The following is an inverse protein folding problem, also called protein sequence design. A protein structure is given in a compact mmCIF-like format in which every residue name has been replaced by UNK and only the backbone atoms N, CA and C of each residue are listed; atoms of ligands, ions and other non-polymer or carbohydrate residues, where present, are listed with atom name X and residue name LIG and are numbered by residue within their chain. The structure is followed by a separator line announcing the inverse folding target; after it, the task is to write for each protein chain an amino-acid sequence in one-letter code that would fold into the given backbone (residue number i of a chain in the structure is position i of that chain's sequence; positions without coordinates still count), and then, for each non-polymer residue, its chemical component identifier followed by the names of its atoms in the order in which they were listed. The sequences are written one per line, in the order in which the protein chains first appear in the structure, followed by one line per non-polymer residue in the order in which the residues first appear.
data_IF_251142311407
#
_entry.id   IF_251142311407
#
_cell.length_a   1.000
_cell.length_b   1.000
_cell.length_c   1.000
_cell.angle_alpha   90.00
_cell.angle_beta   90.00
_cell.angle_gamma   90.00
#
_symmetry.space_group_name_H-M   'P 1'
#
loop_
_entity.id
_entity.type
_entity.pdbx_description
1 polymer ?
#
# COMPACT_ATOMS: atom_id res chain seq x y z
N UNK A 1 -21.91 9.22 6.99
CA UNK A 1 -22.06 8.69 8.13
C UNK A 1 -20.14 7.78 8.30
N UNK A 2 -19.90 7.33 9.53
CA UNK A 2 -18.30 7.00 9.74
C UNK A 2 -18.77 5.31 9.88
N UNK A 3 -18.13 4.29 9.24
CA UNK A 3 -18.04 3.13 10.30
C UNK A 3 -16.29 2.58 10.30
N UNK A 4 -16.35 2.36 11.59
CA UNK A 4 -14.58 2.31 11.59
C UNK A 4 -14.86 0.83 12.08
N UNK A 5 -13.76 0.12 11.42
CA UNK A 5 -13.02 -1.13 11.66
C UNK A 5 -11.58 -0.99 12.30
N UNK A 6 -11.57 -1.39 13.42
CA UNK A 6 -10.51 -1.19 14.38
C UNK A 6 -9.66 -2.32 14.31
N UNK A 7 -8.17 -2.64 14.63
CA UNK A 7 -7.26 -3.36 14.28
C UNK A 7 -7.81 -4.48 15.31
N UNK A 8 -7.05 -5.64 15.47
CA UNK A 8 -7.67 -6.32 15.88
C UNK A 8 -7.08 -6.49 17.55
N UNK A 9 -7.59 -7.12 18.43
CA UNK A 9 -7.58 -6.72 19.93
C UNK A 9 -6.22 -7.51 20.28
N UNK A 10 -5.31 -6.19 21.30
CA UNK A 10 -3.91 -6.29 21.60
C UNK A 10 -4.08 -5.48 22.75
N UNK A 11 -3.21 -5.57 23.57
CA UNK A 11 -2.86 -4.53 24.81
C UNK A 11 -2.46 -3.65 24.10
N UNK A 12 -1.27 -2.85 22.79
CA UNK A 12 -1.06 -2.10 22.22
C UNK A 12 -2.33 -1.11 21.70
N UNK A 13 -3.13 -2.17 20.86
CA UNK A 13 -4.12 -1.45 19.90
C UNK A 13 -5.39 -0.86 20.53
N UNK A 14 -5.87 -2.08 21.78
CA UNK A 14 -6.84 -1.40 22.71
C UNK A 14 -6.48 0.23 23.29
N UNK A 15 -5.13 0.31 23.58
CA UNK A 15 -4.79 1.80 24.06
C UNK A 15 -4.92 2.58 23.50
N UNK A 16 -4.91 1.99 22.02
CA UNK A 16 -4.80 3.34 20.57
C UNK A 16 -5.97 3.55 20.69
N UNK A 17 -7.02 2.24 20.60
CA UNK A 17 -8.42 3.05 19.97
C UNK A 17 -9.17 3.31 21.01
N UNK A 18 -8.93 3.56 22.54
CA UNK A 18 -9.48 3.79 23.19
C UNK A 18 -8.97 5.24 23.26
N UNK A 19 -7.46 5.76 23.11
CA UNK A 19 -7.42 7.28 22.61
C UNK A 19 -8.26 8.09 21.81
N UNK A 20 -8.43 7.04 20.16
CA UNK A 20 -9.20 6.86 19.21
C UNK A 20 -10.42 7.74 19.50
N UNK A 21 -11.13 6.85 20.15
CA UNK A 21 -12.35 6.65 20.85
C UNK A 21 -12.66 8.42 21.16
N UNK A 22 -11.67 8.20 22.48
CA UNK A 22 -12.33 9.86 23.50
C UNK A 22 -12.12 10.81 22.26
N UNK A 23 -11.12 10.74 21.45
CA UNK A 23 -11.04 12.13 20.40
C UNK A 23 -11.89 12.45 19.60
N UNK A 24 -12.57 11.19 19.42
CA UNK A 24 -13.51 11.23 18.08
C UNK A 24 -14.56 11.56 18.78
N UNK A 25 -14.71 11.75 19.85
CA UNK A 25 -15.88 11.82 20.74
C UNK A 25 -15.95 13.43 21.07
N UNK A 26 -14.76 13.95 21.75
CA UNK A 26 -14.32 15.79 21.87
C UNK A 26 -14.63 15.87 20.83
N UNK A 27 -14.62 15.41 19.41
CA UNK A 27 -14.47 16.52 17.91
C UNK A 27 -16.20 15.91 17.45
N UNK A 28 -17.10 15.30 18.37
CA UNK A 28 -18.20 14.75 17.82
C UNK A 28 -18.54 13.99 16.87
N UNK A 29 -17.52 13.31 16.33
CA UNK A 29 -17.33 12.62 15.28
C UNK A 29 -17.94 10.84 15.53
N UNK A 30 -19.51 11.23 14.99
CA UNK A 30 -20.20 9.56 15.66
C UNK A 30 -19.90 8.81 14.44
N UNK A 31 -20.02 7.63 14.79
CA UNK A 31 -20.04 6.65 13.76
C UNK A 31 -20.04 5.05 14.40
N UNK A 32 -20.33 3.72 13.34
CA UNK A 32 -20.20 2.81 14.36
C UNK A 32 -18.28 1.61 14.13
N UNK A 33 -18.27 1.25 15.31
CA UNK A 33 -16.88 1.00 15.41
C UNK A 33 -17.31 -0.67 15.32
N UNK A 34 -16.51 -1.47 14.68
CA UNK A 34 -16.08 -3.07 14.66
C UNK A 34 -14.78 -3.48 14.95
N UNK A 35 -14.80 -4.61 15.40
CA UNK A 35 -13.33 -5.58 15.19
C UNK A 35 -13.42 -6.56 14.69
N UNK A 36 -12.26 -7.00 13.26
CA UNK A 36 -12.36 -8.68 13.67
C UNK A 36 -12.52 -9.43 14.72
N UNK A 37 -12.84 -10.89 13.89
CA UNK A 37 -12.59 -12.08 14.99
C UNK A 37 -12.80 -13.23 14.15
N UNK A 38 -12.34 -14.30 14.83
CA UNK A 38 -12.21 -15.53 13.80
C UNK A 38 -13.28 -16.20 13.09
N UNK A 39 -14.70 -15.17 13.52
CA UNK A 39 -15.27 -15.64 13.10
C UNK A 39 -16.39 -14.65 11.85
N UNK A 40 -15.55 -13.48 11.63
CA UNK A 40 -15.74 -12.22 10.45
C UNK A 40 -14.20 -11.69 9.85
N UNK A 41 -13.94 -11.42 8.88
CA UNK A 41 -12.59 -11.23 8.57
C UNK A 41 -12.84 -9.77 8.30
N UNK A 42 -11.67 -8.88 8.18
CA UNK A 42 -11.26 -7.65 7.76
C UNK A 42 -12.49 -6.83 6.57
N UNK A 43 -12.64 -7.48 5.33
CA UNK A 43 -12.97 -8.14 4.03
C UNK A 43 -14.48 -8.03 4.10
N UNK A 44 -14.72 -8.67 5.45
CA UNK A 44 -16.09 -8.97 5.16
C UNK A 44 -16.66 -8.00 6.04
N UNK A 45 -16.37 -6.88 7.20
CA UNK A 45 -16.62 -5.90 7.51
C UNK A 45 -16.72 -4.91 7.03
N UNK A 46 -15.88 -5.25 6.28
CA UNK A 46 -15.55 -3.44 5.06
C UNK A 46 -17.17 -3.97 4.21
N UNK A 47 -17.37 -5.22 3.88
CA UNK A 47 -18.24 -5.42 3.06
C UNK A 47 -19.55 -5.09 3.74
N UNK A 48 -19.83 -5.58 4.75
CA UNK A 48 -20.91 -5.42 5.37
C UNK A 48 -21.37 -3.81 5.86
N UNK A 49 -20.28 -3.00 6.18
CA UNK A 49 -20.14 -1.08 6.04
C UNK A 49 -20.73 -0.94 4.72
N UNK A 50 -20.46 -1.22 3.38
CA UNK A 50 -21.17 -1.19 2.76
C UNK A 50 -22.08 -1.13 2.08
N UNK A 51 -22.53 -2.56 2.46
CA UNK A 51 -23.59 -3.01 2.58
C UNK A 51 -25.07 -2.37 3.51
N UNK A 52 -24.84 -1.70 4.66
CA UNK A 52 -25.20 -1.04 5.36
C UNK A 52 -25.46 0.54 5.12
N UNK A 53 -24.88 1.14 3.63
CA UNK A 53 -24.69 2.18 3.50
C UNK A 53 -24.12 2.92 3.48
N UNK A 54 -23.06 2.50 4.65
CA UNK A 54 -22.03 3.48 5.15
C UNK A 54 -20.92 4.36 4.22
N UNK A 55 -21.30 5.83 4.21
CA UNK A 55 -20.69 6.23 3.02
C UNK A 55 -18.94 6.38 3.04
N UNK A 56 -18.66 6.15 4.36
CA UNK A 56 -17.25 6.24 4.48
C UNK A 56 -17.15 4.91 5.68
N UNK A 57 -15.80 4.40 5.37
CA UNK A 57 -15.28 3.31 6.43
C UNK A 57 -13.82 3.47 6.45
N UNK A 58 -13.32 3.53 8.06
CA UNK A 58 -12.46 4.08 8.72
C UNK A 58 -11.83 2.98 9.12
N UNK A 59 -10.33 2.68 8.51
CA UNK A 59 -9.11 2.01 9.34
C UNK A 59 -8.70 2.42 10.19
N UNK A 60 -8.99 1.76 11.49
CA UNK A 60 -8.21 2.65 12.71
C UNK A 60 -7.41 1.40 12.91
N UNK A 61 -5.96 1.28 12.80
CA UNK A 61 -4.71 0.57 13.15
C UNK A 61 -3.63 0.21 11.88
N UNK A 62 -3.01 -0.37 11.65
CA UNK A 62 -2.17 -0.73 10.55
C UNK A 62 -2.46 -0.77 9.37
N UNK A 63 -1.42 -0.63 8.54
CA UNK A 63 -1.22 -0.46 7.24
C UNK A 63 -1.66 -1.60 6.15
N UNK A 64 -1.52 -2.79 7.05
CA UNK A 64 -2.18 -3.95 6.81
C UNK A 64 -3.97 -4.23 6.88
N UNK A 65 -4.44 -3.63 7.83
CA UNK A 65 -5.74 -3.16 7.95
C UNK A 65 -5.91 -2.51 6.88
N UNK A 66 -5.70 -1.21 6.68
CA UNK A 66 -5.45 0.07 5.45
C UNK A 66 -5.71 -0.85 4.04
N UNK A 67 -5.10 -1.37 4.08
CA UNK A 67 -4.78 -2.36 2.66
C UNK A 67 -5.54 -3.52 2.48
N UNK A 68 -6.26 -4.12 3.42
CA UNK A 68 -7.33 -5.46 3.37
C UNK A 68 -8.74 -4.51 3.11
N UNK A 69 -8.62 -3.15 3.83
CA UNK A 69 -10.08 -2.48 3.67
C UNK A 69 -10.08 -1.92 2.27
N UNK A 70 -8.96 -1.00 1.63
CA UNK A 70 -8.69 -0.60 0.60
C UNK A 70 -9.47 -1.71 -0.17
N UNK A 71 -8.86 -3.01 -0.94
CA UNK A 71 -9.26 -4.09 -1.65
C UNK A 71 -10.68 -4.86 -1.61
N UNK A 72 -10.93 -4.41 -0.17
CA UNK A 72 -12.69 -5.22 -0.07
C UNK A 72 -13.31 -4.03 -0.72
N UNK A 73 -12.93 -2.24 -0.45
CA UNK A 73 -13.78 -1.03 -0.96
C UNK A 73 -13.57 -1.36 -2.71
N UNK A 74 -12.34 -1.55 -3.31
CA UNK A 74 -12.26 -1.28 -5.05
C UNK A 74 -12.95 -2.91 -5.64
N UNK A 75 -12.61 -4.18 -4.74
CA UNK A 75 -13.17 -4.80 -5.25
C UNK A 75 -14.98 -5.30 -5.24
N UNK A 76 -15.41 -4.13 -4.81
CA UNK A 76 -16.87 -3.78 -4.87
C UNK A 76 -17.23 -2.77 -6.00
N UNK A 77 -17.21 -3.61 -7.00
CA UNK A 77 -17.62 -2.58 -8.50
C UNK A 77 -18.82 -1.98 -8.01
N UNK A 78 -19.67 -2.01 -7.71
CA UNK A 78 -20.94 -1.18 -7.67
C UNK A 78 -20.92 0.25 -7.00
N UNK A 79 -19.80 0.04 -5.86
CA UNK A 79 -19.81 1.63 -5.09
C UNK A 79 -18.62 2.44 -5.12
N UNK A 80 -18.31 3.33 -5.75
CA UNK A 80 -17.43 4.39 -5.95
C UNK A 80 -17.59 4.83 -5.35
N UNK A 81 -18.61 5.47 -4.83
CA UNK A 81 -19.24 6.21 -3.91
C UNK A 81 -18.63 6.26 -2.04
N UNK A 82 -18.15 4.75 -1.85
CA UNK A 82 -17.37 4.58 -0.81
C UNK A 82 -15.73 4.95 -0.64
N UNK A 83 -15.90 6.16 0.50
CA UNK A 83 -14.35 7.02 1.45
C UNK A 83 -13.86 5.54 2.07
N UNK A 84 -12.75 5.62 1.50
CA UNK A 84 -11.63 4.98 2.69
C UNK A 84 -10.95 6.41 3.31
N UNK A 85 -11.60 6.27 4.66
CA UNK A 85 -10.60 7.27 5.79
C UNK A 85 -9.22 6.60 7.23
N UNK A 86 -8.46 6.87 7.25
CA UNK A 86 -7.46 6.35 7.77
C UNK A 86 -7.36 7.14 9.26
N UNK A 87 -7.05 5.97 10.36
CA UNK A 87 -6.42 6.65 11.39
C UNK A 87 -5.48 5.37 11.73
N UNK A 88 -3.96 6.19 11.41
CA UNK A 88 -2.77 4.87 11.19
C UNK A 88 -2.18 5.02 12.58
N UNK A 89 -2.01 3.45 13.20
CA UNK A 89 -1.29 2.94 14.33
C UNK A 89 0.20 3.95 14.58
N UNK A 90 1.01 3.70 13.19
CA UNK A 90 2.41 4.36 13.12
C UNK A 90 2.34 6.06 12.07
N UNK A 91 2.74 6.50 12.63
CA UNK A 91 2.38 8.44 12.07
C UNK A 91 3.98 8.03 10.79
N UNK A 92 4.53 7.76 11.14
CA UNK A 92 6.37 7.30 10.37
C UNK A 92 6.24 6.53 9.31
N UNK A 93 5.06 5.81 9.13
CA UNK A 93 4.57 4.38 8.32
C UNK A 93 4.65 5.22 6.67
N UNK A 94 4.65 4.62 5.60
CA UNK A 94 4.42 5.07 3.93
C UNK A 94 2.81 5.59 4.38
N UNK A 95 1.85 4.88 4.69
CA UNK A 95 0.55 5.37 4.38
C UNK A 95 0.29 6.90 5.21
N UNK A 96 0.68 6.67 6.40
CA UNK A 96 0.94 8.35 7.22
C UNK A 96 1.04 9.10 6.42
N UNK A 97 2.30 9.47 5.60
CA UNK A 97 2.79 10.19 4.67
C UNK A 97 1.93 10.19 3.56
N UNK A 98 1.14 9.32 3.04
CA UNK A 98 0.52 9.12 2.20
C UNK A 98 -1.00 10.04 2.37
N UNK A 99 -1.48 10.35 3.45
CA UNK A 99 -2.88 10.80 4.23
C UNK A 99 -2.62 11.97 4.54
N UNK A 100 -0.52 12.43 4.70
CA UNK A 100 -0.36 13.58 5.37
C UNK A 100 -1.01 14.19 6.51
N UNK A 101 -0.97 12.96 7.28
CA UNK A 101 -1.12 13.03 8.91
C UNK A 101 -0.21 13.09 9.96
N UNK A 102 0.27 13.74 11.21
CA UNK A 102 1.42 13.49 11.34
C UNK A 102 1.52 13.19 13.30
N UNK A 103 0.36 13.33 13.61
CA UNK A 103 -0.06 12.42 14.64
C UNK A 103 -1.94 12.07 15.01
N UNK A 104 -1.58 11.67 15.89
CA UNK A 104 -3.55 11.25 16.05
C UNK A 104 -4.50 12.19 16.14
N UNK A 105 -4.54 13.24 16.84
CA UNK A 105 -5.36 14.36 16.52
C UNK A 105 -5.34 14.92 15.24
N UNK A 106 -4.04 14.77 14.77
CA UNK A 106 -4.26 15.81 13.16
C UNK A 106 -5.13 14.37 12.32
N UNK A 107 -4.93 13.35 12.74
CA UNK A 107 -5.69 12.06 11.96
C UNK A 107 -7.30 12.27 12.12
N UNK A 108 -7.32 12.55 13.52
CA UNK A 108 -9.03 12.54 13.61
C UNK A 108 -9.46 14.26 13.45
N UNK A 109 -8.46 14.70 13.46
CA UNK A 109 -9.13 15.91 12.63
C UNK A 109 -9.46 15.93 11.44
N UNK A 110 -8.20 15.50 10.61
CA UNK A 110 -8.83 15.01 8.54
C UNK A 110 -9.86 14.63 8.81
N UNK A 111 -10.57 13.38 10.03
CA UNK A 111 -11.85 13.27 9.23
C UNK A 111 -12.49 14.06 9.69
N UNK A 112 -12.55 14.71 10.47
CA UNK A 112 -13.91 15.88 10.94
C UNK A 112 -14.03 16.55 9.64
N UNK A 113 -12.65 17.05 8.35
CA UNK A 113 -12.72 18.10 7.27
C UNK A 113 -12.85 17.49 6.25
N UNK A 114 -12.61 15.89 6.12
CA UNK A 114 -13.28 15.10 5.36
C UNK A 114 -12.65 15.62 3.66
N UNK A 115 -11.57 16.33 3.60
CA UNK A 115 -10.96 16.80 2.52
C UNK A 115 -10.53 15.35 1.40
N UNK A 116 -11.29 15.11 0.47
CA UNK A 116 -11.06 13.72 -0.71
C UNK A 116 -10.53 13.87 -1.73
N UNK A 117 -9.20 13.00 -1.69
CA UNK A 117 -8.88 13.09 -2.93
C UNK A 117 -8.68 11.46 -3.65
N UNK A 118 -8.83 11.34 -4.56
CA UNK A 118 -8.71 9.81 -5.49
C UNK A 118 -7.21 9.64 -5.25
N UNK A 119 -6.82 8.74 -5.19
CA UNK A 119 -5.61 8.01 -5.22
C UNK A 119 -5.28 6.69 -5.85
N UNK A 120 -4.42 6.19 -6.85
CA UNK A 120 -3.99 4.69 -7.25
C UNK A 120 -3.66 3.91 -6.64
N UNK A 121 -3.81 3.21 -6.76
CA UNK A 121 -3.68 1.44 -5.85
C UNK A 121 -3.12 0.44 -7.64
N UNK A 122 -1.88 -0.08 -6.55
CA UNK A 122 -1.56 -1.33 -7.12
C UNK A 122 -2.65 -2.36 -7.01
N UNK A 123 -2.54 -3.12 -8.23
CA UNK A 123 -3.28 -4.02 -8.24
C UNK A 123 -2.34 -5.26 -8.55
N UNK A 124 -3.00 -6.33 -7.90
CA UNK A 124 -1.89 -7.72 -8.05
C UNK A 124 -2.89 -9.16 -7.71
N UNK A 125 -2.39 -9.83 -8.60
CA UNK A 125 -3.64 -11.15 -8.83
C UNK A 125 -3.23 -11.83 -8.05
N UNK A 126 -4.53 -12.40 -7.34
CA UNK A 126 -5.78 -12.62 -8.55
C UNK A 126 -6.96 -11.74 -7.93
N UNK A 127 -6.91 -11.14 -6.80
CA UNK A 127 -7.72 -9.88 -6.54
C UNK A 127 -7.13 -8.95 -5.64
N UNK A 128 -5.97 -8.65 -5.05
CA UNK A 128 -5.82 -8.01 -3.69
C UNK A 128 -5.39 -6.66 -4.58
N UNK A 129 -4.47 -5.61 -3.43
CA UNK A 129 -4.32 -4.31 -3.93
C UNK A 129 -3.31 -3.57 -2.77
N UNK A 130 -2.24 -2.90 -2.83
CA UNK A 130 -1.57 -2.22 -1.92
C UNK A 130 -1.36 -0.84 -2.29
N UNK A 131 -1.59 0.54 -1.34
CA UNK A 131 -1.43 1.60 -1.67
C UNK A 131 -0.28 2.24 -1.36
N UNK A 132 1.29 1.38 -1.20
CA UNK A 132 2.11 1.95 -0.72
C UNK A 132 3.15 1.41 -1.42
N UNK A 133 4.14 -0.09 -0.78
CA UNK A 133 4.84 -0.66 -1.35
C UNK A 133 4.31 -2.09 -1.53
N UNK A 134 4.96 -2.94 -2.69
CA UNK A 134 5.24 -4.19 -2.30
C UNK A 134 6.56 -5.07 -2.51
N UNK A 135 6.65 -5.82 -1.92
CA UNK A 135 8.05 -6.32 -1.93
C UNK A 135 8.63 -7.78 -2.07
N UNK A 136 9.13 -8.22 -2.89
CA UNK A 136 9.75 -9.28 -3.30
C UNK A 136 10.98 -9.29 -2.73
N UNK A 137 11.39 -10.30 -1.86
CA UNK A 137 12.78 -11.23 -1.16
C UNK A 137 13.11 -12.23 -1.07
N UNK A 138 14.24 -12.33 -1.29
CA UNK A 138 15.32 -13.87 -1.43
C UNK A 138 16.18 -13.63 -0.76
N UNK A 139 16.62 -14.74 0.45
CA UNK A 139 17.57 -14.88 1.11
C UNK A 139 19.00 -15.72 0.27
N UNK A 140 18.48 -15.63 -1.21
CA UNK A 140 19.56 -15.72 -2.19
C UNK A 140 19.31 -14.80 -3.35
N UNK A 141 20.66 -14.56 -3.87
CA UNK A 141 20.67 -14.35 -5.50
C UNK A 141 19.35 -15.18 -6.11
N UNK A 142 18.41 -14.78 -6.95
CA UNK A 142 17.36 -15.75 -7.47
C UNK A 142 17.10 -15.03 -9.02
N UNK A 143 16.97 -15.94 -9.77
CA UNK A 143 16.81 -15.25 -11.02
C UNK A 143 15.18 -15.10 -11.41
N UNK A 144 14.82 -14.08 -11.90
CA UNK A 144 13.19 -13.68 -12.77
C UNK A 144 13.26 -13.11 -14.00
N UNK A 145 11.77 -13.05 -14.21
CA UNK A 145 11.88 -12.39 -15.36
C UNK A 145 10.87 -11.31 -15.44
N UNK A 146 11.29 -10.31 -15.89
CA UNK A 146 10.30 -8.98 -16.25
C UNK A 146 9.38 -8.95 -17.28
N UNK A 147 8.16 -9.52 -17.54
CA UNK A 147 7.33 -9.04 -18.72
C UNK A 147 6.48 -8.20 -18.74
N UNK A 148 6.67 -7.47 -19.56
CA UNK A 148 5.66 -6.72 -20.39
C UNK A 148 5.04 -6.93 -21.82
N UNK A 149 4.08 -5.90 -22.08
CA UNK A 149 3.79 -6.00 -23.42
C UNK A 149 5.04 -5.82 -24.27
N UNK A 150 6.03 -4.95 -24.36
CA UNK A 150 6.84 -4.67 -25.33
C UNK A 150 8.38 -5.05 -24.82
N UNK A 151 8.37 -5.69 -23.49
CA UNK A 151 10.11 -5.92 -22.90
C UNK A 151 10.03 -7.35 -22.05
N UNK A 152 10.60 -8.32 -22.59
CA UNK A 152 11.10 -8.94 -21.57
C UNK A 152 12.88 -9.16 -21.01
N UNK A 153 12.85 -8.97 -19.74
CA UNK A 153 14.34 -9.04 -19.24
C UNK A 153 14.42 -9.84 -18.29
N UNK A 154 15.56 -10.58 -18.34
CA UNK A 154 15.85 -11.29 -17.11
C UNK A 154 16.60 -10.35 -16.04
N UNK A 155 16.34 -10.58 -14.99
CA UNK A 155 17.10 -10.51 -13.70
C UNK A 155 18.08 -11.25 -12.70
N UNK A 156 19.14 -11.00 -11.80
CA UNK A 156 19.04 -11.86 -10.58
C UNK A 156 18.97 -10.65 -9.47
N UNK A 157 18.48 -11.37 -8.55
CA UNK A 157 17.73 -10.33 -7.65
C UNK A 157 17.72 -10.78 -6.11
N UNK A 158 18.00 -10.20 -4.99
CA UNK A 158 17.78 -10.23 -3.45
C UNK A 158 16.43 -9.75 -2.78
N UNK A 159 16.17 -8.58 -3.49
CA UNK A 159 15.31 -7.89 -3.57
C UNK A 159 14.50 -7.14 -4.69
N UNK A 160 12.82 -6.84 -4.25
CA UNK A 160 12.33 -5.97 -5.83
C UNK A 160 11.57 -5.40 -4.75
N UNK A 161 10.97 -4.00 -5.05
CA UNK A 161 10.50 -3.24 -4.20
C UNK A 161 9.68 -1.89 -5.62
N UNK A 162 8.44 -2.43 -5.14
CA UNK A 162 7.19 -2.17 -6.24
C UNK A 162 6.15 -1.41 -5.47
N UNK A 163 6.48 0.22 -6.16
CA UNK A 163 5.85 0.95 -5.88
C UNK A 163 4.22 1.66 -6.17
N UNK A 164 2.94 2.58 -5.94
CA UNK A 164 2.34 3.16 -7.08
C UNK A 164 2.71 3.21 -8.23
N UNK A 165 2.27 3.62 -9.31
CA UNK A 165 2.66 4.22 -10.29
C UNK A 165 3.54 3.73 -11.09
N UNK A 166 3.76 1.88 -11.10
CA UNK A 166 4.87 0.53 -10.77
C UNK A 166 6.68 1.54 -11.18
N UNK A 167 6.54 2.35 -10.00
CA UNK A 167 8.48 2.21 -9.91
C UNK A 167 8.91 0.54 -9.66
N UNK A 168 9.73 0.13 -9.77
CA UNK A 168 10.33 -0.83 -9.98
C UNK A 168 11.86 -1.13 -8.86
N UNK A 169 12.23 -0.65 -8.24
CA UNK A 169 13.79 -1.25 -7.67
C UNK A 169 14.48 -2.78 -7.53
N UNK A 170 14.97 -2.84 -7.99
CA UNK A 170 15.49 -4.38 -7.82
C UNK A 170 16.91 -4.08 -7.53
N UNK A 171 17.25 -5.15 -6.47
CA UNK A 171 18.53 -4.80 -5.60
C UNK A 171 18.96 -6.44 -5.30
N UNK A 172 20.35 -6.24 -5.73
CA UNK A 172 21.10 -7.64 -5.89
C UNK A 172 22.45 -7.58 -5.00
N UNK A 173 22.83 -8.22 -4.07
CA UNK A 173 23.90 -8.06 -3.16
C UNK A 173 25.06 -8.93 -3.52
N UNK A 174 25.11 -9.58 -5.08
CA UNK A 174 26.11 -9.63 -6.04
C UNK A 174 27.00 -8.40 -6.20
N UNK A 175 26.37 -7.35 -6.15
CA UNK A 175 27.15 -5.65 -6.56
C UNK A 175 28.15 -5.30 -5.59
N UNK A 176 28.34 -6.30 -4.47
CA UNK A 176 29.69 -5.78 -3.99
C UNK A 176 30.87 -6.30 -3.79
N UNK A 177 30.97 -7.11 -4.52
CA UNK A 177 31.93 -8.44 -5.12
C UNK A 177 32.07 -9.10 -6.53
N UNK A 178 33.00 -8.23 -7.29
CA UNK A 178 33.77 -8.57 -8.05
C UNK A 178 32.63 -9.72 -9.34
N UNK A 179 32.13 -9.32 -10.00
CA UNK A 179 32.12 -9.56 -11.71
C UNK A 179 31.32 -8.62 -12.20
N UNK A 180 32.24 -8.31 -13.70
CA UNK A 180 31.58 -7.42 -14.64
C UNK A 180 30.18 -7.57 -15.26
N UNK A 181 29.63 -6.63 -15.31
CA UNK A 181 27.94 -6.73 -15.46
C UNK A 181 27.76 -7.53 -16.83
N UNK A 182 27.21 -8.18 -17.12
CA UNK A 182 26.33 -8.44 -18.79
C UNK A 182 25.28 -7.72 -18.95
N UNK A 183 24.79 -6.51 -18.38
CA UNK A 183 24.20 -5.41 -18.84
C UNK A 183 24.98 -4.15 -20.18
N UNK A 184 26.17 -4.68 -20.60
CA UNK A 184 27.27 -3.77 -21.15
C UNK A 184 26.40 -4.32 -22.39
N UNK A 185 26.00 -5.10 -23.07
CA UNK A 185 25.77 -5.05 -24.45
C UNK A 185 24.86 -4.97 -25.44
N UNK A 186 23.40 -4.33 -24.89
CA UNK A 186 22.56 -3.32 -25.59
C UNK A 186 22.54 -2.03 -25.59
N UNK A 187 23.29 -1.25 -24.60
CA UNK A 187 23.38 0.43 -24.83
C UNK A 187 25.41 0.56 -24.04
N UNK A 188 25.37 1.41 -24.94
CA UNK A 188 26.72 1.97 -25.30
C UNK A 188 27.54 2.60 -24.01
N UNK A 189 27.91 2.59 -23.18
CA UNK A 189 28.77 2.82 -22.50
C UNK A 189 28.00 3.75 -21.48
N UNK A 190 27.67 3.29 -19.96
CA UNK A 190 27.62 4.12 -18.48
C UNK A 190 27.43 3.15 -18.59
N UNK A 191 28.89 3.61 -16.71
CA UNK A 191 29.13 2.56 -15.39
C UNK A 191 27.85 2.05 -15.11
N UNK A 192 28.23 1.40 -14.45
CA UNK A 192 27.39 0.62 -13.46
C UNK A 192 26.96 1.36 -11.91
N UNK A 193 26.39 2.48 -11.87
CA UNK A 193 26.08 2.78 -10.24
C UNK A 193 26.00 1.57 -9.47
N UNK A 194 26.32 1.99 -8.26
CA UNK A 194 26.11 0.84 -7.07
C UNK A 194 24.56 0.63 -6.58
N UNK A 195 23.66 0.91 -7.47
CA UNK A 195 22.21 0.90 -7.00
C UNK A 195 21.49 0.93 -8.01
N UNK A 196 21.23 -0.18 -8.96
CA UNK A 196 20.43 -0.05 -10.19
C UNK A 196 18.99 -0.10 -10.03
N UNK A 197 18.48 1.45 -10.10
CA UNK A 197 17.02 1.51 -9.87
C UNK A 197 16.81 1.87 -10.70
N UNK A 198 16.17 0.73 -11.50
CA UNK A 198 15.46 0.37 -12.97
C UNK A 198 14.25 0.83 -13.19
N UNK A 199 13.56 2.44 -13.31
CA UNK A 199 11.99 2.82 -13.42
C UNK A 199 11.69 2.42 -14.97
N UNK A 200 10.29 1.65 -14.58
CA UNK A 200 9.85 1.10 -15.86
C UNK A 200 8.80 1.47 -15.30
N UNK A 201 8.26 2.47 -16.56
CA UNK A 201 6.77 3.10 -16.60
C UNK A 201 5.98 2.21 -18.02
N UNK A 202 5.35 0.99 -17.38
CA UNK A 202 4.31 -0.04 -17.75
C UNK A 202 3.09 -0.13 -17.21
N UNK A 203 1.90 0.19 -17.88
CA UNK A 203 0.72 -0.16 -17.48
C UNK A 203 0.51 -1.62 -16.51
N UNK A 204 1.31 -2.37 -17.18
CA UNK A 204 1.16 -3.90 -16.21
C UNK A 204 2.42 -4.45 -16.71
N UNK A 205 2.90 -5.35 -15.58
CA UNK A 205 4.12 -6.04 -15.63
C UNK A 205 3.51 -7.67 -15.22
N UNK A 206 4.59 -8.45 -15.35
CA UNK A 206 4.80 -9.96 -14.88
C UNK A 206 5.72 -10.17 -14.21
N UNK A 207 6.19 -10.92 -13.06
CA UNK A 207 6.75 -11.38 -12.77
C UNK A 207 7.16 -12.87 -12.18
N UNK A 208 7.97 -13.64 -12.89
CA UNK A 208 7.99 -15.07 -13.25
C UNK A 208 9.99 -15.21 -12.05
N UNK A 209 9.69 -15.99 -11.71
CA UNK A 209 11.02 -17.00 -10.79
C UNK A 209 11.03 -18.24 -10.97
N UNK A 210 11.55 -18.69 -12.58
CA UNK A 210 11.65 -20.23 -13.09
C UNK A 210 12.53 -21.01 -11.49
N UNK A 211 11.71 -22.21 -11.24
CA UNK A 211 11.76 -23.29 -10.98
C UNK A 211 11.67 -23.08 -8.87
N UNK A 212 11.26 -21.89 -8.51
CA UNK A 212 10.32 -21.19 -7.56
C UNK A 212 9.06 -20.49 -7.38
N UNK A 213 8.83 -20.21 -5.85
CA UNK A 213 7.88 -19.27 -5.91
C UNK A 213 7.90 -18.68 -4.42
N UNK A 214 8.07 -17.22 -5.03
CA UNK A 214 8.89 -16.31 -3.93
C UNK A 214 7.42 -15.19 -3.73
N UNK A 215 7.58 -15.27 -2.56
CA UNK A 215 6.46 -14.45 -1.63
C UNK A 215 6.67 -13.25 -2.06
N UNK A 216 5.24 -12.45 -2.30
CA UNK A 216 4.98 -11.19 -2.29
C UNK A 216 4.43 -10.37 -1.03
N UNK A 217 4.93 -9.59 -0.33
CA UNK A 217 4.48 -9.25 0.85
C UNK A 217 4.31 -7.86 0.36
N UNK A 218 3.68 -7.00 0.71
CA UNK A 218 3.19 -5.80 1.29
C UNK A 218 2.84 -5.67 2.87
N UNK A 219 3.47 -4.81 3.83
CA UNK A 219 3.49 -4.43 5.07
C UNK A 219 3.62 -5.50 5.79
N UNK A 220 4.34 -6.62 5.26
CA UNK A 220 5.09 -8.14 5.63
C UNK A 220 3.54 -9.02 6.07
N UNK A 221 2.52 -8.61 5.37
CA UNK A 221 1.34 -9.90 4.84
C UNK A 221 1.85 -10.04 3.53
N UNK A 222 2.21 -11.84 3.02
CA UNK A 222 1.89 -12.71 1.95
C UNK A 222 0.49 -11.93 1.11
N UNK A 223 0.83 -11.39 0.08
CA UNK A 223 -0.18 -10.65 -0.60
C UNK A 223 -0.49 -11.46 -2.06
N UNK A 224 0.37 -11.78 -2.38
CA UNK A 224 0.47 -12.79 -3.65
C UNK A 224 2.09 -13.33 -3.64
N UNK A 225 2.01 -15.14 -4.46
CA UNK A 225 3.28 -15.69 -4.75
C UNK A 225 3.74 -15.73 -6.30
N UNK A 226 5.08 -15.65 -6.56
CA UNK A 226 5.29 -15.80 -8.26
C UNK A 226 4.72 -17.11 -8.84
N UNK A 227 4.28 -17.07 -10.27
CA UNK A 227 4.25 -15.94 -10.63
C UNK A 227 3.26 -15.03 -10.98
N UNK A 228 3.35 -13.93 -10.72
CA UNK A 228 2.35 -12.77 -10.69
C UNK A 228 2.25 -11.61 -11.28
N UNK A 229 1.28 -10.92 -11.62
CA UNK A 229 0.65 -9.60 -12.20
C UNK A 229 -0.06 -8.93 -11.72
N UNK A 230 0.93 -7.47 -11.93
CA UNK A 230 0.94 -6.04 -10.95
C UNK A 230 0.27 -5.13 -12.09
N UNK A 231 -0.53 -4.31 -11.78
CA UNK A 231 -1.07 -2.94 -12.54
C UNK A 231 -1.41 -2.51 -11.87
N UNK A 232 -0.92 -0.89 -12.36
CA UNK A 232 -1.50 0.33 -11.69
C UNK A 232 -3.02 0.90 -11.83
N UNK A 233 -3.53 0.94 -11.00
CA UNK A 233 -5.06 1.31 -11.20
C UNK A 233 -5.58 2.48 -10.64
N UNK A 234 -5.35 3.98 -11.84
CA UNK A 234 -5.07 4.92 -11.37
C UNK A 234 -6.55 5.83 -11.05
N UNK A 235 -6.47 6.36 -10.09
CA UNK A 235 -7.77 6.91 -9.30
C UNK A 235 -8.81 6.04 -8.42
N UNK A 236 -8.60 4.97 -8.34
CA UNK A 236 -9.70 3.99 -8.20
C UNK A 236 -10.19 4.15 -6.39
N UNK A 237 -9.55 4.71 -5.89
CA UNK A 237 -9.99 4.86 -4.69
C UNK A 237 -10.25 5.97 -4.35
N UNK A 238 -11.54 6.72 -3.48
CA UNK A 238 -11.26 8.08 -2.38
C UNK A 238 -10.96 7.64 -1.42
N UNK A 239 -9.87 8.60 -0.85
CA UNK A 239 -9.36 8.82 0.45
C UNK A 239 -9.63 9.98 0.95
N UNK A 240 -9.93 9.81 2.71
CA UNK A 240 -9.57 11.28 3.06
C UNK A 240 -7.92 11.37 3.72
N UNK A 241 -7.96 13.13 3.37
CA UNK A 241 -6.13 13.07 3.31
C UNK A 241 -6.50 14.58 4.05
N UNK A 242 -5.01 14.74 5.17
CA UNK A 242 -5.02 16.55 5.77
C UNK A 242 -5.15 17.26 4.36
N UNK A 243 -5.67 18.45 4.93
CA UNK A 243 -5.47 19.55 4.50
C UNK A 243 -3.89 20.15 4.41
N UNK A 244 -3.61 20.40 3.20
CA UNK A 244 -2.34 20.94 2.89
C UNK A 244 -2.18 22.06 3.76
N UNK A 245 -1.22 22.27 5.09
CA UNK A 245 -0.95 23.53 6.24
C UNK A 245 -0.23 24.58 4.80
N UNK A 246 -0.35 25.20 4.14
CA UNK A 246 0.37 26.05 3.38
C UNK A 246 1.47 26.91 4.66
N UNK A 247 2.51 25.95 4.14
CA UNK A 247 3.81 27.01 4.76
C UNK A 247 3.63 27.79 3.79
N UNK A 248 3.86 29.15 4.61
CA UNK A 248 3.94 30.30 3.89
C UNK A 248 5.62 30.27 3.41
N UNK A 249 5.35 30.55 2.32
CA UNK A 249 6.74 30.55 1.45
C UNK A 249 7.92 31.15 2.38
N UNK A 250 9.04 30.71 2.75
CA UNK A 250 9.37 31.42 4.19
C UNK A 250 11.05 30.94 3.80
N UNK A 251 11.99 31.45 2.64
CA UNK A 251 13.35 31.69 2.47
C UNK A 251 13.79 30.66 1.65
N UNK A 252 13.58 31.14 0.10
CA UNK A 252 14.59 30.92 -0.90
C UNK A 252 16.22 31.29 -0.27
#
# INVERSE_FOLDING_TARGET
MYYYILESASKKSESFQEKVKNLLGDLGIAGETVSPSPARSIEELASLGIVKGYSTIVAVGSEKLVNKIATAIINKKENNDVVLGIIPDDYTSPIAKKIHVKDLKDACETLKYRKLETTDACFIEPNKYFLTEAVIESAKPTEGYLLTADIQSSMIFNRIVIKPGIEIRVEDSLSNENKKSVFSFLFGKKEVSENSSSFFHAKRFQIETPGQVVPILADGEIIAKTPIIIQNRPKVLKIIVARDILIPDGNR
#
